data_IF_450932241295
#
_entry.id   IF_450932241295
#
_cell.length_a   1.000
_cell.length_b   1.000
_cell.length_c   1.000
_cell.angle_alpha   90.00
_cell.angle_beta   90.00
_cell.angle_gamma   90.00
#
_symmetry.space_group_name_H-M   'P 1'
#
loop_
_entity.id
_entity.type
_entity.pdbx_description
1 polymer ?
#
# COMPACT_ATOMS: atom_id res chain seq x y z
N UNK A 1 29.10 -30.90 -11.63
CA UNK A 1 27.89 -30.73 -10.97
C UNK A 1 27.82 -29.99 -9.63
N UNK A 2 28.53 -31.06 -8.76
CA UNK A 2 28.33 -30.51 -6.77
C UNK A 2 28.57 -29.01 -7.14
N UNK A 3 29.81 -28.25 -7.16
CA UNK A 3 30.41 -27.04 -7.31
C UNK A 3 28.96 -26.05 -7.92
N UNK A 4 28.81 -26.14 -8.92
CA UNK A 4 27.50 -25.55 -9.32
C UNK A 4 26.09 -25.75 -8.42
N UNK A 5 25.58 -26.49 -7.97
CA UNK A 5 24.65 -26.79 -6.80
C UNK A 5 25.00 -25.75 -5.98
N UNK A 6 26.38 -25.53 -4.88
CA UNK A 6 26.85 -24.76 -3.73
C UNK A 6 26.53 -23.63 -3.90
N UNK A 7 26.72 -22.79 -5.52
CA UNK A 7 26.74 -22.07 -5.72
C UNK A 7 26.01 -21.16 -5.97
N UNK A 8 24.24 -21.84 -6.42
CA UNK A 8 22.60 -21.87 -6.48
C UNK A 8 22.16 -20.98 -5.55
N UNK A 9 22.34 -21.15 -3.80
CA UNK A 9 21.44 -20.69 -2.68
C UNK A 9 22.40 -19.25 -2.80
N UNK A 10 23.73 -19.25 -3.06
CA UNK A 10 24.48 -17.97 -2.97
C UNK A 10 24.12 -17.00 -4.10
N UNK A 11 24.36 -17.45 -5.16
CA UNK A 11 23.92 -16.59 -6.47
C UNK A 11 22.22 -15.97 -6.09
N UNK A 12 21.00 -16.82 -5.66
CA UNK A 12 19.75 -16.53 -5.35
C UNK A 12 19.40 -15.47 -4.24
N UNK A 13 20.39 -15.63 -2.84
CA UNK A 13 20.84 -14.64 -2.34
C UNK A 13 21.52 -13.23 -2.60
N UNK A 14 22.04 -13.43 -3.53
CA UNK A 14 23.08 -12.44 -3.83
C UNK A 14 21.94 -11.19 -4.65
N UNK A 15 21.21 -12.40 -6.06
CA UNK A 15 19.88 -11.60 -6.66
C UNK A 15 19.10 -10.68 -5.77
N UNK A 16 18.18 -11.85 -4.74
CA UNK A 16 17.31 -11.25 -4.04
C UNK A 16 17.80 -10.10 -2.91
N UNK A 17 19.06 -9.98 -2.71
CA UNK A 17 19.67 -9.09 -2.14
C UNK A 17 19.55 -8.07 -2.38
N UNK A 18 19.28 -7.59 -3.92
CA UNK A 18 19.82 -6.08 -5.01
C UNK A 18 17.99 -6.23 -5.18
N UNK A 19 17.75 -7.24 -5.88
CA UNK A 19 16.38 -6.79 -6.57
C UNK A 19 15.06 -6.80 -5.39
N UNK A 20 15.58 -7.05 -4.44
CA UNK A 20 13.89 -6.97 -3.16
C UNK A 20 13.82 -5.45 -3.24
N UNK A 21 14.71 -4.74 -2.87
CA UNK A 21 14.42 -2.89 -2.72
C UNK A 21 13.22 -2.74 -3.51
N UNK A 22 13.83 -2.61 -5.05
CA UNK A 22 13.30 -2.30 -6.19
C UNK A 22 11.98 -3.22 -6.57
N UNK A 23 11.71 -4.36 -6.36
CA UNK A 23 10.30 -4.98 -6.35
C UNK A 23 9.96 -3.81 -5.45
N UNK A 24 10.21 -4.26 -4.06
CA UNK A 24 9.11 -3.63 -3.15
C UNK A 24 9.27 -1.93 -3.34
N UNK A 25 9.85 -1.25 -3.68
CA UNK A 25 9.45 0.24 -4.51
C UNK A 25 8.90 0.28 -5.78
N UNK A 26 8.46 -1.10 -6.53
CA UNK A 26 7.58 -0.86 -8.00
C UNK A 26 6.61 -1.16 -6.77
N UNK A 27 6.35 -2.39 -6.36
CA UNK A 27 4.98 -2.48 -5.47
C UNK A 27 4.05 -1.06 -4.75
N UNK A 28 5.10 -0.82 -4.21
CA UNK A 28 4.79 0.94 -3.52
C UNK A 28 4.10 1.86 -4.54
N UNK A 29 4.89 2.14 -5.66
CA UNK A 29 4.57 3.02 -6.72
C UNK A 29 3.32 2.42 -7.33
N UNK A 30 3.35 1.20 -7.86
CA UNK A 30 1.84 0.47 -8.39
C UNK A 30 0.38 1.15 -7.66
N UNK A 31 0.47 0.41 -6.42
CA UNK A 31 0.03 0.36 -5.55
C UNK A 31 -0.51 2.07 -4.97
N UNK A 32 -0.17 2.51 -4.85
CA UNK A 32 -0.12 4.05 -4.57
C UNK A 32 -0.80 4.46 -5.46
N UNK A 33 0.09 4.00 -7.30
CA UNK A 33 -1.11 4.88 -8.30
C UNK A 33 -2.38 4.07 -8.20
N UNK A 34 -2.99 3.14 -8.29
CA UNK A 34 -3.94 2.92 -8.38
C UNK A 34 -5.13 3.37 -6.89
N UNK A 35 -4.63 3.46 -5.98
CA UNK A 35 -5.30 4.02 -4.74
C UNK A 35 -5.20 5.51 -4.47
N UNK A 36 -4.23 6.25 -4.97
CA UNK A 36 -4.12 7.49 -5.04
C UNK A 36 -4.93 8.10 -6.65
N UNK A 37 -5.31 7.33 -7.78
CA UNK A 37 -6.10 7.82 -8.81
C UNK A 37 -7.33 7.75 -7.87
N UNK A 38 -7.82 6.76 -7.44
CA UNK A 38 -9.40 6.94 -6.50
C UNK A 38 -9.71 7.45 -5.60
N UNK A 39 -8.57 7.97 -5.07
CA UNK A 39 -8.72 9.09 -3.92
C UNK A 39 -9.10 10.76 -4.95
N UNK A 40 -8.28 10.91 -5.67
CA UNK A 40 -8.45 11.84 -6.54
C UNK A 40 -9.91 11.61 -7.40
N UNK A 41 -9.98 11.28 -7.91
CA UNK A 41 -11.66 10.64 -8.52
C UNK A 41 -12.79 10.98 -7.47
N UNK A 42 -12.58 11.11 -6.35
CA UNK A 42 -13.51 11.74 -4.92
C UNK A 42 -13.44 12.99 -4.62
N UNK A 43 -12.33 13.55 -4.83
CA UNK A 43 -11.89 15.17 -4.82
C UNK A 43 -12.20 15.34 -6.23
N UNK A 44 -12.34 15.08 -7.13
CA UNK A 44 -12.82 15.77 -8.64
C UNK A 44 -14.28 16.49 -8.51
N UNK A 45 -14.87 15.41 -8.49
CA UNK A 45 -16.59 15.51 -7.77
C UNK A 45 -17.00 14.85 -6.38
N UNK A 46 -17.02 15.83 -5.65
CA UNK A 46 -17.16 15.35 -4.11
C UNK A 46 -18.61 15.05 -3.41
N UNK A 47 -19.75 15.80 -4.47
CA UNK A 47 -21.15 15.58 -4.14
C UNK A 47 -21.32 14.33 -5.36
N UNK A 48 -21.16 13.55 -6.16
CA UNK A 48 -21.02 12.27 -6.70
C UNK A 48 -20.41 11.61 -5.66
N UNK A 49 -19.23 11.37 -4.99
CA UNK A 49 -18.73 11.13 -3.84
C UNK A 49 -19.36 10.98 -2.67
N UNK A 50 -20.00 11.59 -1.79
CA UNK A 50 -20.80 11.94 -1.30
C UNK A 50 -22.45 11.28 -1.62
N UNK A 51 -22.87 11.51 -2.25
CA UNK A 51 -23.98 10.24 -3.14
C UNK A 51 -23.68 8.78 -3.09
N UNK A 52 -22.95 8.63 -3.51
CA UNK A 52 -22.37 7.51 -3.93
C UNK A 52 -22.15 6.77 -1.84
N UNK A 53 -21.54 7.29 -1.72
CA UNK A 53 -21.14 6.81 -0.31
C UNK A 53 -23.24 7.30 0.72
N UNK A 54 -23.99 7.87 0.21
CA UNK A 54 -24.97 7.97 1.10
C UNK A 54 -26.33 6.22 0.59
N UNK A 55 -26.57 6.21 -1.19
CA UNK A 55 -26.90 5.47 -1.49
C UNK A 55 -26.57 4.20 -1.94
N UNK A 56 -25.35 4.27 -2.33
CA UNK A 56 -25.05 2.53 -2.76
C UNK A 56 -23.87 1.68 -1.99
N UNK A 57 -23.01 2.78 -0.76
CA UNK A 57 -22.19 2.16 -0.42
C UNK A 57 -23.02 2.19 1.25
N UNK A 58 -22.80 0.49 2.01
CA UNK A 58 -23.24 0.11 2.99
C UNK A 58 -22.20 0.33 4.06
N UNK A 59 -22.20 1.41 4.71
CA UNK A 59 -21.12 1.81 6.17
C UNK A 59 -22.20 1.82 7.15
N UNK A 60 -21.95 0.38 8.04
CA UNK A 60 -22.93 0.30 9.00
C UNK A 60 -22.25 1.02 10.38
N UNK A 61 -20.94 0.98 10.70
CA UNK A 61 -20.39 1.80 11.67
C UNK A 61 -20.46 3.30 11.52
N UNK A 62 -20.64 4.07 10.13
CA UNK A 62 -19.76 5.74 10.08
C UNK A 62 -21.33 6.34 9.39
N UNK A 63 -21.48 7.75 9.45
CA UNK A 63 -22.19 8.03 8.59
C UNK A 63 -21.86 8.51 7.28
N UNK A 64 -22.20 8.51 6.00
CA UNK A 64 -21.86 8.40 5.12
C UNK A 64 -20.35 9.45 4.46
N UNK A 65 -21.24 10.60 5.39
CA UNK A 65 -20.51 11.79 4.76
C UNK A 65 -18.71 11.59 5.13
N UNK A 66 -18.86 10.67 6.49
CA UNK A 66 -17.36 10.45 7.36
C UNK A 66 -16.86 9.43 6.88
N UNK A 67 -17.44 8.32 6.51
CA UNK A 67 -16.88 7.28 5.90
C UNK A 67 -16.29 7.87 4.27
N UNK A 68 -16.88 8.90 3.60
CA UNK A 68 -16.46 9.41 2.46
C UNK A 68 -15.46 9.59 3.05
N UNK A 69 -15.14 11.12 3.56
CA UNK A 69 -14.21 11.97 3.99
C UNK A 69 -12.77 10.81 4.36
N UNK A 70 -13.32 10.12 5.32
CA UNK A 70 -12.06 8.62 5.55
C UNK A 70 -11.45 7.94 4.41
N UNK A 71 -12.67 7.13 3.46
CA UNK A 71 -12.07 7.12 2.40
C UNK A 71 -10.92 7.33 1.72
N UNK A 72 -11.46 8.79 1.28
CA UNK A 72 -10.66 9.59 0.48
C UNK A 72 -9.53 9.93 1.32
N UNK A 73 -9.78 10.51 2.56
CA UNK A 73 -7.95 10.52 3.36
C UNK A 73 -7.39 9.29 3.19
N UNK A 74 -7.75 8.40 3.34
CA UNK A 74 -7.30 7.03 3.55
C UNK A 74 -6.24 6.69 2.41
N UNK A 75 -7.29 7.10 0.79
CA UNK A 75 -6.21 7.08 -0.59
C UNK A 75 -5.69 7.59 -0.43
N UNK A 76 -6.21 8.39 -0.41
CA UNK A 76 -4.83 9.63 -0.71
C UNK A 76 -3.30 9.91 -0.24
N UNK A 77 -4.11 9.89 1.42
CA UNK A 77 -2.33 9.87 2.54
C UNK A 77 -1.83 9.10 2.56
N UNK A 78 -2.79 7.77 2.53
CA UNK A 78 -2.06 6.68 2.72
C UNK A 78 -1.16 6.53 1.64
N UNK A 79 -1.77 6.00 0.45
CA UNK A 79 -0.71 6.61 -0.92
C UNK A 79 0.53 7.48 -0.84
N UNK A 80 0.66 8.31 -0.69
CA UNK A 80 1.83 9.09 -0.22
C UNK A 80 2.45 8.94 0.32
N UNK A 81 1.85 8.35 1.63
CA UNK A 81 3.15 8.03 3.34
C UNK A 81 3.91 6.98 2.15
N UNK A 82 3.08 5.61 1.18
CA UNK A 82 3.40 4.69 1.30
C UNK A 82 4.62 4.82 -0.54
N UNK A 83 4.13 5.92 -1.26
CA UNK A 83 5.08 5.78 -1.69
C UNK A 83 6.60 6.33 -1.37
N UNK A 84 6.53 7.68 -0.71
CA UNK A 84 7.81 7.57 0.39
C UNK A 84 8.12 6.93 0.50
N UNK A 85 7.28 5.44 1.03
CA UNK A 85 8.01 4.63 2.62
C UNK A 85 7.96 5.13 3.54
N UNK A 86 7.73 6.05 4.16
CA UNK A 86 7.72 6.79 5.34
C UNK A 86 6.20 5.83 6.01
N UNK A 87 6.56 5.16 7.27
CA UNK A 87 5.79 5.29 8.34
C UNK A 87 5.13 3.31 7.15
N UNK A 88 5.61 2.99 6.25
CA UNK A 88 5.29 2.21 5.51
C UNK A 88 4.59 1.01 5.47
N UNK A 89 4.65 0.02 7.06
CA UNK A 89 3.82 -0.90 7.41
C UNK A 89 2.45 -0.10 7.38
N UNK A 90 2.48 1.06 8.32
CA UNK A 90 1.03 1.80 8.79
C UNK A 90 -0.03 2.23 6.83
N UNK A 91 1.22 2.32 6.93
CA UNK A 91 0.64 3.04 5.53
C UNK A 91 0.01 1.70 4.54
N UNK A 92 0.73 0.63 4.73
CA UNK A 92 0.30 -0.41 3.66
C UNK A 92 -0.75 -1.15 4.53
N UNK A 93 -1.11 -1.48 5.93
CA UNK A 93 -2.50 -1.30 6.36
C UNK A 93 -3.38 -0.58 6.33
N UNK A 94 -3.11 0.79 6.39
CA UNK A 94 -4.25 1.91 6.08
C UNK A 94 -5.14 1.68 4.77
N UNK A 95 -4.35 1.64 4.14
CA UNK A 95 -4.72 1.38 2.05
C UNK A 95 -5.84 -0.40 2.59
N UNK A 96 -4.87 -1.42 3.12
CA UNK A 96 -5.49 -2.52 3.45
C UNK A 96 -7.13 -2.42 3.88
N UNK A 97 -7.75 -1.78 4.77
CA UNK A 97 -8.45 -1.38 5.38
C UNK A 97 -9.54 -0.59 4.47
N UNK A 98 -8.73 0.32 3.75
CA UNK A 98 -9.90 1.11 2.98
C UNK A 98 -10.04 0.11 1.82
N UNK A 99 -8.98 -0.45 1.11
CA UNK A 99 -9.72 -1.64 0.15
C UNK A 99 -10.94 -2.48 0.45
N UNK A 100 -10.36 -3.31 1.83
CA UNK A 100 -11.17 -3.99 2.41
C UNK A 100 -12.86 -3.61 2.99
N UNK A 101 -12.66 -2.38 3.50
CA UNK A 101 -13.75 -1.53 3.22
C UNK A 101 -14.53 -1.19 2.29
N UNK A 102 -13.90 -1.21 0.95
CA UNK A 102 -14.82 -0.92 -0.54
C UNK A 102 -15.04 -2.26 -1.05
N UNK A 103 -14.21 -3.32 -0.82
CA UNK A 103 -14.85 -4.70 -0.64
C UNK A 103 -16.35 -4.73 -0.17
N UNK A 104 -16.56 -4.63 0.83
CA UNK A 104 -17.56 -5.49 1.95
C UNK A 104 -18.64 -4.11 1.91
N UNK A 105 -18.24 -3.15 1.78
CA UNK A 105 -19.40 -1.32 1.39
C UNK A 105 -19.77 -1.68 0.20
N UNK A 106 -19.46 -2.05 -0.95
CA UNK A 106 -20.52 -1.50 -1.84
C UNK A 106 -20.76 -2.62 -3.44
N UNK A 107 -22.28 -3.26 -2.97
CA UNK A 107 -22.39 -3.93 -3.92
C UNK A 107 -22.41 -3.96 -5.22
N UNK A 108 -22.29 -2.88 -5.70
CA UNK A 108 -22.31 -2.74 -7.31
C UNK A 108 -20.64 -3.05 -7.58
N UNK A 109 -19.98 -4.01 -6.86
CA UNK A 109 -18.63 -4.36 -7.60
C UNK A 109 -18.60 -5.09 -8.29
N UNK A 110 -18.20 -5.23 -9.87
CA UNK A 110 -18.47 -6.61 -10.56
C UNK A 110 -17.30 -7.69 -10.16
N UNK A 111 -17.23 -8.70 -10.76
CA UNK A 111 -16.76 -9.66 -10.40
C UNK A 111 -15.09 -9.71 -10.38
N UNK A 112 -15.00 -8.63 -11.13
CA UNK A 112 -13.41 -8.43 -12.06
C UNK A 112 -13.17 -7.50 -11.35
N UNK A 113 -13.38 -6.16 -11.00
CA UNK A 113 -13.35 -5.16 -9.99
C UNK A 113 -13.07 -5.91 -8.61
N UNK A 114 -13.87 -6.34 -7.40
CA UNK A 114 -13.60 -7.58 -6.87
C UNK A 114 -12.40 -7.88 -6.78
N UNK A 115 -11.97 -8.89 -8.21
CA UNK A 115 -11.01 -9.56 -8.09
C UNK A 115 -9.65 -8.58 -8.27
N UNK A 116 -9.73 -7.70 -8.49
CA UNK A 116 -8.71 -6.37 -8.75
C UNK A 116 -8.63 -6.28 -6.89
N UNK A 117 -9.18 -5.64 -6.63
CA UNK A 117 -9.31 -6.00 -4.76
C UNK A 117 -8.48 -6.63 -3.60
N UNK A 118 -8.29 -7.96 -4.55
CA UNK A 118 -7.72 -9.40 -3.78
C UNK A 118 -6.65 -8.91 -4.19
N UNK A 119 -6.41 -8.51 -5.65
CA UNK A 119 -4.54 -8.51 -5.79
C UNK A 119 -4.19 -7.55 -5.19
N UNK A 120 -4.65 -6.62 -4.99
CA UNK A 120 -4.27 -5.35 -4.15
C UNK A 120 -4.28 -5.43 -2.67
N UNK A 121 -5.19 -6.39 -2.07
CA UNK A 121 -5.29 -6.39 -1.16
C UNK A 121 -3.96 -7.75 -0.44
N UNK A 122 -3.32 -8.16 -1.13
CA UNK A 122 -2.76 -9.92 -1.12
C UNK A 122 -1.35 -9.04 -0.87
N UNK A 123 -1.22 -7.79 -2.21
CA UNK A 123 0.23 -7.03 -2.36
C UNK A 123 0.30 -5.99 -1.54
N UNK A 124 -0.43 -5.12 -0.77
CA UNK A 124 -0.70 -4.89 0.43
C UNK A 124 -0.24 -5.28 1.24
N UNK A 125 -1.01 -6.88 1.91
CA UNK A 125 -0.16 -7.52 3.05
C UNK A 125 1.21 -8.35 3.17
N UNK A 126 1.62 -8.44 1.64
CA UNK A 126 3.07 -8.28 0.93
C UNK A 126 3.87 -6.71 1.52
N UNK A 127 3.31 -5.97 1.45
CA UNK A 127 4.31 -4.91 2.23
C UNK A 127 4.23 -4.37 3.52
N UNK A 128 3.20 -4.97 3.89
CA UNK A 128 2.77 -5.16 5.44
C UNK A 128 3.87 -6.07 5.98
N UNK A 129 4.44 -6.82 5.54
CA UNK A 129 4.88 -7.81 6.08
C UNK A 129 6.51 -8.09 6.06
N UNK A 130 6.84 -7.39 4.55
CA UNK A 130 8.07 -7.61 4.38
C UNK A 130 9.00 -6.18 4.53
N UNK A 131 7.78 -5.20 4.92
CA UNK A 131 7.93 -3.44 5.29
C UNK A 131 8.43 -3.20 3.91
N UNK A 132 8.54 -1.62 3.83
CA UNK A 132 9.20 -0.05 2.83
C UNK A 132 10.14 -0.63 1.97
N UNK A 133 10.79 -2.17 2.20
CA UNK A 133 12.00 -2.58 1.85
C UNK A 133 13.21 -0.93 1.86
N UNK A 134 14.45 -1.35 1.15
CA UNK A 134 15.61 -0.60 0.78
C UNK A 134 15.58 1.64 0.82
N UNK A 135 14.40 1.17 -0.59
CA UNK A 135 14.57 2.53 -1.11
C UNK A 135 13.59 3.38 -0.11
N UNK A 136 13.23 3.37 0.97
CA UNK A 136 12.11 4.10 2.33
C UNK A 136 13.06 5.09 2.46
N UNK A 137 12.29 6.31 2.83
CA UNK A 137 12.57 7.04 3.81
C UNK A 137 12.91 6.63 5.23
N UNK A 138 12.14 5.42 5.59
CA UNK A 138 12.45 5.16 7.12
C UNK A 138 13.49 4.03 7.05
N UNK A 139 14.33 4.29 5.83
CA UNK A 139 15.71 3.66 6.28
C UNK A 139 16.63 4.21 6.06
N UNK A 140 16.16 5.30 4.88
CA UNK A 140 17.45 6.85 5.19
C UNK A 140 17.54 7.01 6.53
N UNK A 141 15.85 7.47 7.17
CA UNK A 141 16.22 7.98 8.56
C UNK A 141 16.74 7.12 9.63
N UNK A 142 17.07 5.74 9.48
CA UNK A 142 17.32 5.20 10.77
C UNK A 142 18.88 4.85 9.98
N UNK A 143 19.29 4.97 8.75
CA UNK A 143 21.18 5.10 8.80
C UNK A 143 21.34 6.43 8.42
N UNK A 144 20.61 7.54 8.85
CA UNK A 144 21.01 9.05 9.48
C UNK A 144 21.67 8.96 10.84
N UNK A 145 20.16 8.44 11.41
CA UNK A 145 20.46 8.03 13.21
C UNK A 145 21.82 7.31 13.53
N UNK A 146 22.26 6.21 13.20
CA UNK A 146 22.77 5.09 13.50
C UNK A 146 24.15 5.87 13.11
N UNK A 147 24.85 6.60 12.10
CA UNK A 147 25.91 7.27 11.65
C UNK A 147 26.51 8.37 12.77
N UNK A 148 25.35 8.83 13.37
CA UNK A 148 25.37 9.86 14.65
C UNK A 148 25.85 8.85 16.27
N UNK A 149 25.43 7.90 16.13
CA UNK A 149 26.40 6.75 17.15
C UNK A 149 27.80 5.85 16.98
N UNK A 150 28.82 6.55 16.59
CA UNK A 150 30.16 6.11 16.97
C UNK A 150 30.31 5.98 18.60
N UNK A 151 30.38 4.22 18.76
CA UNK A 151 30.86 4.71 20.16
C UNK A 151 32.41 4.72 20.02
N UNK A 152 32.83 5.93 21.30
CA UNK A 152 34.42 6.03 21.40
C UNK A 152 34.90 4.87 22.89
#
# INVERSE_FOLDING_TARGET
MKALLHKLPILFEQTSSTARPLVLLLLRLWLANVFFRSGLTKLDDWDTTLLLFTEEYHVPLLPPAMAAVMGTFGETVFSSLLVAGLFGRFAAAGLFVVNLMAVISYPGLTDITRQYHYYWGMLLLVLFAFGPGGLSLDRLWQRWHHKGRTPY
#
